data_IF_884650874843
#
_entry.id   IF_884650874843
#
_cell.length_a   1.000
_cell.length_b   1.000
_cell.length_c   1.000
_cell.angle_alpha   90.00
_cell.angle_beta   90.00
_cell.angle_gamma   90.00
#
_symmetry.space_group_name_H-M   'P 1'
#
loop_
_entity.id
_entity.type
_entity.pdbx_description
1 polymer ?
#
# COMPACT_ATOMS: atom_id res chain seq x y z
N UNK A 1 -47.02 41.27 -30.01
CA UNK A 1 -47.09 40.99 -31.16
C UNK A 1 -46.39 40.76 -32.16
N UNK A 2 -45.26 39.37 -31.95
CA UNK A 2 -44.76 38.47 -33.45
C UNK A 2 -43.56 39.49 -33.96
N UNK A 3 -42.36 39.03 -33.85
CA UNK A 3 -41.75 38.24 -34.85
C UNK A 3 -40.43 37.49 -34.51
N UNK A 4 -40.51 36.05 -34.54
CA UNK A 4 -39.28 35.12 -34.16
C UNK A 4 -39.06 34.80 -36.00
N UNK A 5 -37.83 35.43 -35.93
CA UNK A 5 -37.11 34.98 -37.32
C UNK A 5 -35.76 33.80 -36.93
N UNK A 6 -35.74 32.71 -37.01
CA UNK A 6 -34.36 31.79 -36.67
C UNK A 6 -33.52 32.01 -37.90
N UNK A 7 -32.39 32.65 -37.82
CA UNK A 7 -31.22 31.99 -38.98
C UNK A 7 -30.44 31.39 -38.38
N UNK A 8 -30.06 29.82 -38.13
CA UNK A 8 -29.51 28.91 -38.20
C UNK A 8 -28.19 28.89 -39.01
N UNK A 9 -26.96 29.51 -39.27
CA UNK A 9 -25.48 29.26 -39.78
C UNK A 9 -24.54 29.04 -38.53
N UNK A 10 -24.30 27.59 -39.19
CA UNK A 10 -23.11 27.04 -38.81
C UNK A 10 -21.45 27.67 -38.79
N UNK A 11 -20.77 28.29 -37.89
CA UNK A 11 -20.03 28.75 -38.00
C UNK A 11 -18.13 27.75 -37.28
N UNK A 12 -17.97 26.82 -37.95
CA UNK A 12 -16.57 26.31 -37.80
C UNK A 12 -15.56 26.75 -36.97
N UNK A 13 -14.86 26.29 -35.42
CA UNK A 13 -14.08 26.63 -35.14
C UNK A 13 -13.11 26.08 -35.22
N UNK A 14 -12.45 26.38 -36.55
CA UNK A 14 -10.65 26.31 -36.42
C UNK A 14 -9.93 26.69 -35.63
N UNK A 15 -9.81 25.85 -34.73
CA UNK A 15 -8.18 26.25 -33.88
C UNK A 15 -7.35 24.59 -34.58
N UNK A 16 -6.47 24.96 -35.19
CA UNK A 16 -5.52 23.98 -35.68
C UNK A 16 -4.47 23.79 -35.01
N UNK A 17 -4.54 22.64 -34.35
CA UNK A 17 -2.96 22.49 -34.04
C UNK A 17 -1.79 22.92 -34.26
N UNK A 18 -0.99 22.83 -32.94
CA UNK A 18 0.31 22.80 -32.71
C UNK A 18 0.25 21.60 -31.09
N UNK A 19 1.16 20.59 -30.73
CA UNK A 19 2.28 20.02 -31.48
C UNK A 19 2.37 18.49 -30.33
N UNK A 20 2.73 17.53 -30.99
CA UNK A 20 3.16 16.48 -30.32
C UNK A 20 2.95 15.98 -28.96
N UNK A 21 1.81 14.95 -28.52
CA UNK A 21 2.11 13.37 -27.50
C UNK A 21 2.91 13.62 -26.63
N UNK A 22 2.49 13.58 -25.59
CA UNK A 22 2.45 12.96 -24.01
C UNK A 22 1.62 13.34 -22.99
N UNK A 23 -0.06 13.11 -23.18
CA UNK A 23 -0.37 13.28 -21.50
C UNK A 23 0.24 12.24 -20.90
N UNK A 24 1.26 12.80 -20.26
CA UNK A 24 1.54 12.32 -18.74
C UNK A 24 0.14 12.01 -17.91
N UNK A 25 -0.36 10.40 -18.24
CA UNK A 25 -1.87 9.94 -17.86
C UNK A 25 -1.17 10.00 -15.92
N UNK A 26 -1.33 10.90 -15.28
CA UNK A 26 -1.31 11.09 -13.95
C UNK A 26 -2.21 9.29 -13.63
N UNK A 27 -1.40 8.54 -13.46
CA UNK A 27 -2.56 6.82 -13.19
C UNK A 27 -2.45 7.61 -11.73
N UNK A 28 -4.52 7.24 -11.41
CA UNK A 28 -4.39 7.66 -9.96
C UNK A 28 -4.11 6.39 -9.41
N UNK A 29 -3.14 6.17 -8.47
CA UNK A 29 -2.89 5.48 -8.23
C UNK A 29 -3.82 5.03 -6.64
N UNK A 30 -4.73 3.97 -6.53
CA UNK A 30 -5.81 4.00 -5.56
C UNK A 30 -4.87 2.89 -4.93
N UNK A 31 -4.10 3.31 -3.45
CA UNK A 31 -3.83 2.21 -3.44
C UNK A 31 -4.73 1.83 -1.44
N UNK A 32 -6.06 2.39 -1.65
CA UNK A 32 -6.57 1.95 -0.54
C UNK A 32 -7.66 0.67 -0.33
N UNK A 33 -7.36 0.11 -1.15
CA UNK A 33 -8.10 -1.52 -1.51
C UNK A 33 -6.69 -2.49 -0.84
N UNK A 34 -5.59 -2.11 -1.18
CA UNK A 34 -4.59 -2.97 -0.59
C UNK A 34 -4.71 -3.16 0.62
N UNK A 35 -4.78 -2.35 2.10
CA UNK A 35 -4.77 -2.71 3.17
C UNK A 35 -5.47 -3.32 3.66
N UNK A 36 -6.94 -3.74 3.21
CA UNK A 36 -7.67 -4.62 3.67
C UNK A 36 -7.26 -5.79 3.79
N UNK A 37 -6.76 -6.19 2.92
CA UNK A 37 -5.70 -7.60 2.05
C UNK A 37 -4.59 -8.09 3.02
N UNK A 38 -4.00 -7.19 3.98
CA UNK A 38 -2.76 -7.25 4.05
C UNK A 38 -3.20 -7.89 5.90
N UNK A 39 -2.63 -9.42 6.34
CA UNK A 39 -2.80 -9.79 7.54
C UNK A 39 -1.45 -9.97 8.54
N UNK A 40 -0.74 -9.39 9.54
CA UNK A 40 0.30 -9.60 10.37
C UNK A 40 -0.50 -10.67 11.10
N UNK A 41 0.91 -11.94 11.01
CA UNK A 41 0.29 -13.10 11.57
C UNK A 41 1.34 -13.27 12.82
N UNK A 42 1.27 -13.43 13.80
CA UNK A 42 2.47 -14.41 14.59
C UNK A 42 2.18 -15.65 15.10
N UNK A 43 3.37 -16.42 15.78
CA UNK A 43 3.05 -17.31 16.77
C UNK A 43 4.59 -17.08 17.55
N UNK A 44 4.38 -18.00 18.52
CA UNK A 44 5.35 -18.05 19.82
C UNK A 44 5.85 -19.30 19.24
N UNK A 45 7.55 -19.14 19.51
CA UNK A 45 8.42 -20.10 19.01
C UNK A 45 8.02 -21.44 20.33
N UNK A 46 7.96 -23.03 19.75
CA UNK A 46 7.81 -24.06 20.67
C UNK A 46 8.71 -24.08 21.35
N UNK A 47 10.26 -23.42 21.56
CA UNK A 47 11.26 -24.11 22.15
C UNK A 47 11.26 -22.52 23.08
N UNK A 48 11.07 -21.43 22.78
CA UNK A 48 11.59 -19.95 23.12
C UNK A 48 10.07 -19.06 23.32
N UNK A 49 9.62 -19.09 24.34
CA UNK A 49 8.65 -18.04 24.57
C UNK A 49 8.76 -16.47 24.41
N UNK A 50 10.58 -16.16 24.04
CA UNK A 50 10.91 -14.61 23.30
C UNK A 50 10.86 -14.93 22.59
N UNK A 51 10.70 -15.67 21.80
CA UNK A 51 11.13 -15.33 20.05
C UNK A 51 9.60 -15.74 19.51
N UNK A 52 9.66 -14.89 18.91
CA UNK A 52 8.34 -14.85 18.08
C UNK A 52 8.48 -14.66 16.44
N UNK A 53 7.70 -15.97 15.94
CA UNK A 53 7.56 -15.75 14.54
C UNK A 53 6.66 -15.37 14.05
N UNK A 54 7.10 -13.78 12.91
CA UNK A 54 5.91 -13.30 12.71
C UNK A 54 6.08 -13.70 11.09
N UNK A 55 4.87 -13.22 10.58
CA UNK A 55 4.37 -13.23 8.53
C UNK A 55 3.47 -12.51 8.27
N UNK A 56 3.54 -12.11 7.52
CA UNK A 56 2.73 -11.07 6.25
C UNK A 56 1.42 -12.31 5.32
N UNK A 57 0.20 -12.11 5.38
CA UNK A 57 -0.40 -12.97 4.56
C UNK A 57 -0.97 -11.64 3.69
N UNK A 58 -0.93 -11.63 2.38
CA UNK A 58 -1.01 -10.45 1.53
C UNK A 58 -1.87 -11.26 0.24
N UNK A 59 -3.52 -10.73 0.16
CA UNK A 59 -4.30 -11.75 -0.94
C UNK A 59 -4.60 -10.25 -1.54
N UNK A 60 -4.17 -9.47 -2.16
CA UNK A 60 -4.28 -8.57 -2.94
C UNK A 60 -3.83 -8.70 -4.42
N UNK A 61 -4.15 -7.77 -5.77
CA UNK A 61 -3.99 -7.84 -7.23
C UNK A 61 -2.36 -7.19 -7.44
N UNK A 62 -1.56 -6.56 -6.56
CA UNK A 62 -0.56 -5.83 -6.65
C UNK A 62 0.42 -6.71 -6.54
N UNK A 63 1.54 -7.00 -7.05
CA UNK A 63 3.00 -7.48 -6.32
C UNK A 63 3.38 -6.93 -5.13
N UNK A 64 3.54 -8.02 -4.26
CA UNK A 64 4.21 -7.89 -3.22
C UNK A 64 6.03 -7.16 -3.51
N UNK A 65 6.34 -6.18 -3.12
CA UNK A 65 7.45 -6.17 -3.14
C UNK A 65 8.65 -6.18 -2.25
N UNK A 66 8.63 -5.33 -0.80
CA UNK A 66 9.07 -5.69 0.36
C UNK A 66 8.67 -5.59 1.60
N UNK A 67 8.92 -6.17 2.62
CA UNK A 67 8.29 -6.19 4.45
C UNK A 67 9.10 -5.40 4.82
N UNK A 68 9.28 -4.61 6.00
CA UNK A 68 10.16 -4.00 6.55
C UNK A 68 9.54 -4.01 7.76
N UNK A 69 10.05 -4.69 8.80
CA UNK A 69 9.72 -4.64 10.90
C UNK A 69 10.06 -4.37 11.25
N UNK A 70 9.13 -3.67 12.07
CA UNK A 70 9.85 -2.95 13.76
C UNK A 70 8.90 -3.12 14.65
N UNK A 71 10.04 -4.30 15.56
CA UNK A 71 9.33 -4.58 16.76
C UNK A 71 9.62 -3.99 17.44
N UNK A 72 8.94 -3.05 18.15
CA UNK A 72 9.12 -2.19 19.87
C UNK A 72 9.83 -1.63 19.87
N UNK A 73 11.32 -2.89 20.18
CA UNK A 73 12.16 -3.20 21.41
C UNK A 73 13.61 -2.65 20.63
N UNK A 74 13.32 -1.65 19.48
CA UNK A 74 14.29 -0.69 19.08
C UNK A 74 15.10 -1.77 17.80
N UNK A 75 14.72 -3.04 17.27
CA UNK A 75 15.37 -3.88 16.48
C UNK A 75 14.39 -3.87 15.47
N UNK A 76 14.91 -4.12 14.14
CA UNK A 76 14.05 -4.09 12.70
C UNK A 76 14.50 -5.60 12.35
N UNK A 77 13.69 -6.14 10.72
CA UNK A 77 13.14 -7.02 10.21
C UNK A 77 13.02 -7.18 8.83
N UNK A 78 13.42 -7.49 8.07
CA UNK A 78 12.93 -7.57 6.40
C UNK A 78 12.59 -9.06 5.97
N UNK A 79 11.80 -8.91 5.05
CA UNK A 79 10.99 -10.08 4.59
C UNK A 79 9.56 -10.71 4.85
N UNK A 80 8.71 -11.51 4.16
CA UNK A 80 7.44 -11.66 4.50
C UNK A 80 7.36 -12.56 5.50
N UNK A 81 8.18 -13.40 6.02
CA UNK A 81 8.58 -13.80 7.15
C UNK A 81 9.58 -14.06 7.79
N UNK A 82 9.83 -13.48 8.96
CA UNK A 82 11.15 -13.34 10.73
C UNK A 82 10.54 -13.67 11.62
N UNK A 83 11.99 -14.01 11.78
CA UNK A 83 11.90 -14.75 13.29
C UNK A 83 12.68 -13.60 14.41
N UNK A 84 11.97 -13.47 15.28
CA UNK A 84 13.06 -12.10 16.57
C UNK A 84 12.71 -12.72 17.77
N UNK A 85 14.50 -12.85 18.60
CA UNK A 85 14.11 -12.77 19.83
C UNK A 85 14.08 -12.00 20.60
N UNK A 86 13.01 -11.07 21.49
CA UNK A 86 12.91 -10.81 22.85
C UNK A 86 13.83 -10.58 24.13
N UNK A 87 14.54 -9.83 23.73
CA UNK A 87 15.48 -9.50 25.20
C UNK A 87 14.77 -10.23 26.67
N UNK A 88 13.95 -9.29 27.09
CA UNK A 88 13.12 -8.57 28.03
C UNK A 88 11.38 -9.08 27.70
N UNK A 89 10.55 -10.06 28.92
CA UNK A 89 9.55 -10.23 28.83
C UNK A 89 8.97 -8.69 28.84
N UNK A 90 7.67 -8.57 27.97
CA UNK A 90 6.85 -7.31 27.72
C UNK A 90 5.74 -6.89 26.65
N UNK A 91 4.98 -5.67 26.79
CA UNK A 91 3.94 -6.14 25.26
C UNK A 91 5.11 -4.76 24.37
N UNK A 92 4.85 -5.31 23.08
CA UNK A 92 5.49 -4.71 22.21
C UNK A 92 4.38 -4.51 21.01
N UNK A 93 4.81 -2.87 20.29
CA UNK A 93 3.53 -2.93 19.27
C UNK A 93 4.54 -2.69 17.84
N UNK A 94 4.45 -4.27 17.20
CA UNK A 94 4.92 -4.84 16.23
C UNK A 94 4.04 -3.92 15.06
N UNK A 95 5.56 -3.46 13.91
CA UNK A 95 4.68 -2.54 12.96
C UNK A 95 5.39 -3.46 11.72
N UNK A 96 5.19 -3.88 10.37
CA UNK A 96 5.48 -4.46 9.14
C UNK A 96 4.85 -3.54 8.24
N UNK A 97 5.88 -2.69 7.31
CA UNK A 97 5.61 -1.65 6.40
C UNK A 97 5.92 -2.72 5.45
N UNK A 98 4.74 -3.20 4.61
CA UNK A 98 4.50 -3.66 3.13
C UNK A 98 4.42 -2.95 2.05
N UNK A 99 5.19 -3.20 1.09
CA UNK A 99 5.06 -2.40 0.04
C UNK A 99 4.85 -3.14 -1.15
N UNK A 100 3.79 -2.78 -1.66
CA UNK A 100 3.23 -3.48 -3.46
C UNK A 100 3.36 -2.47 -4.33
N UNK A 101 3.18 -3.05 -5.29
CA UNK A 101 4.23 -2.20 -6.83
C UNK A 101 3.06 -3.22 -7.82
N UNK A 102 2.21 -1.86 -8.75
CA UNK A 102 1.84 -2.39 -9.75
C UNK A 102 2.52 -1.47 -10.83
N UNK A 103 2.75 -1.77 -12.46
CA UNK A 103 3.39 -0.53 -13.43
C UNK A 103 4.57 0.36 -12.54
N UNK A 104 4.72 1.26 -12.27
CA UNK A 104 5.14 2.75 -11.75
C UNK A 104 4.79 2.81 -10.53
N UNK A 105 3.59 2.23 -10.28
CA UNK A 105 2.62 2.72 -8.76
C UNK A 105 3.32 1.69 -7.92
N UNK A 106 3.46 2.22 -6.80
CA UNK A 106 4.17 1.74 -5.45
C UNK A 106 2.80 2.38 -4.18
N UNK A 107 2.77 1.03 -3.30
CA UNK A 107 2.00 1.24 -2.14
C UNK A 107 2.92 0.87 -0.88
N UNK A 108 2.53 1.62 0.00
CA UNK A 108 3.21 1.20 1.67
C UNK A 108 1.93 1.05 2.63
N UNK A 109 1.75 0.03 2.95
CA UNK A 109 0.63 -0.26 4.01
C UNK A 109 1.11 -0.81 5.36
N UNK A 110 0.82 -0.28 6.52
CA UNK A 110 1.41 -0.69 7.87
C UNK A 110 1.15 -1.27 8.42
N UNK A 111 0.53 -2.48 8.92
CA UNK A 111 -0.37 -3.06 9.75
C UNK A 111 0.46 -2.86 11.27
N UNK A 112 -0.05 -2.76 12.38
CA UNK A 112 -0.12 -2.86 13.71
C UNK A 112 -0.09 -4.25 14.13
N UNK A 113 0.29 -4.35 15.29
CA UNK A 113 -0.16 -5.35 16.24
C UNK A 113 0.53 -5.51 17.71
N UNK A 114 -0.15 -5.31 18.75
CA UNK A 114 0.16 -5.45 20.24
C UNK A 114 0.69 -6.79 20.24
N UNK A 115 1.99 -7.27 20.75
CA UNK A 115 2.70 -8.38 21.02
C UNK A 115 2.59 -8.58 22.59
N UNK A 116 2.35 -9.46 23.41
CA UNK A 116 2.47 -9.95 24.86
C UNK A 116 3.68 -10.76 24.70
N UNK A 117 4.62 -10.57 25.14
CA UNK A 117 6.03 -11.91 25.30
C UNK A 117 6.50 -11.99 26.62
N UNK A 118 6.81 -13.29 26.93
CA UNK A 118 6.66 -13.90 28.48
C UNK A 118 7.87 -14.26 28.79
#
# INVERSE_FOLDING_TARGET
>A
MKKIVSVLILAIVLFTANSCSKHDEEEIVDCFGDSLFIQLKHSVDAADSKKINYSIEYNGSRTLSDVKWTFGDGTTGTGTSVSHTYAAAGTFEVKADVTTKEGNATCTSSPKKSITVN
#
